data_IF_457702757164
#
_entry.id   IF_457702757164
#
_cell.length_a   1.000
_cell.length_b   1.000
_cell.length_c   1.000
_cell.angle_alpha   90.00
_cell.angle_beta   90.00
_cell.angle_gamma   90.00
#
_symmetry.space_group_name_H-M   'P 1'
#
loop_
_entity.id
_entity.type
_entity.pdbx_description
1 polymer ?
#
# COMPACT_ATOMS: atom_id res chain seq x y z
N UNK A 1 25.98 19.17 -9.63
CA UNK A 1 26.64 19.83 -8.18
C UNK A 1 27.32 19.11 -7.05
N UNK A 2 28.14 19.61 -6.49
CA UNK A 2 28.99 19.15 -5.95
C UNK A 2 28.83 18.78 -4.15
N UNK A 3 28.58 17.61 -3.37
CA UNK A 3 28.92 17.66 -2.39
C UNK A 3 28.17 17.71 -1.00
N UNK A 4 27.49 18.28 -1.36
CA UNK A 4 26.87 18.77 -0.21
C UNK A 4 25.25 18.09 -0.06
N UNK A 5 24.65 18.06 -0.56
CA UNK A 5 23.12 17.78 -1.58
C UNK A 5 23.33 15.95 -1.21
N UNK A 6 24.36 15.19 -2.00
CA UNK A 6 24.07 14.05 -1.32
C UNK A 6 24.22 13.30 -0.03
N UNK A 7 25.10 14.17 0.90
CA UNK A 7 25.28 14.00 2.56
C UNK A 7 23.76 14.07 3.27
N UNK A 8 23.40 15.21 2.43
CA UNK A 8 22.23 15.62 4.00
C UNK A 8 21.09 14.60 3.50
N UNK A 9 20.50 14.17 2.20
CA UNK A 9 20.22 12.91 1.82
C UNK A 9 20.09 11.65 2.41
N UNK A 10 21.37 11.52 2.65
CA UNK A 10 21.91 10.16 3.21
C UNK A 10 21.65 10.28 4.84
N UNK A 11 21.62 11.66 5.35
CA UNK A 11 21.44 11.68 6.34
C UNK A 11 20.17 11.68 7.22
N UNK A 12 19.15 11.90 6.22
CA UNK A 12 17.73 12.25 6.24
C UNK A 12 16.67 10.65 5.88
N UNK A 13 17.48 9.50 5.16
CA UNK A 13 17.37 8.63 5.55
C UNK A 13 18.06 7.56 6.31
N UNK A 14 19.46 8.09 6.83
CA UNK A 14 19.71 7.39 7.58
C UNK A 14 18.76 7.59 9.40
N UNK A 15 18.61 8.90 9.11
CA UNK A 15 17.13 8.84 10.14
C UNK A 15 15.82 7.99 10.28
N UNK A 16 15.35 7.34 9.24
CA UNK A 16 14.41 6.89 9.40
C UNK A 16 13.21 7.53 8.38
N UNK A 17 13.59 8.81 7.84
CA UNK A 17 12.60 9.87 7.24
C UNK A 17 12.38 9.85 6.11
N UNK A 18 12.11 8.58 5.93
CA UNK A 18 11.05 8.68 4.08
C UNK A 18 10.24 7.81 3.98
N UNK A 19 8.43 7.20 4.26
CA UNK A 19 7.63 7.02 3.97
C UNK A 19 7.59 6.50 2.63
N UNK A 20 8.04 6.86 1.81
CA UNK A 20 8.20 6.83 0.17
C UNK A 20 9.51 6.17 -0.39
N UNK A 21 8.64 5.45 -1.15
CA UNK A 21 9.45 4.46 -1.95
C UNK A 21 9.57 4.92 -3.28
N UNK A 22 10.76 6.59 -3.74
CA UNK A 22 10.50 6.64 -4.98
C UNK A 22 11.04 6.19 -6.27
N UNK A 23 11.60 4.72 -5.99
CA UNK A 23 11.64 3.95 -7.19
C UNK A 23 10.73 3.28 -7.61
N UNK A 24 9.67 2.99 -6.67
CA UNK A 24 8.21 2.66 -7.17
C UNK A 24 7.67 3.12 -8.50
N UNK A 25 7.74 4.33 -7.82
CA UNK A 25 7.13 5.70 -8.51
C UNK A 25 7.83 6.19 -9.49
N UNK A 26 9.24 6.11 -9.69
CA UNK A 26 9.78 6.60 -11.17
C UNK A 26 9.37 5.21 -11.93
N UNK A 27 9.45 4.04 -11.82
CA UNK A 27 9.37 3.12 -12.68
C UNK A 27 8.13 2.58 -12.84
N UNK A 28 7.08 3.45 -12.01
CA UNK A 28 5.60 3.53 -12.78
C UNK A 28 5.46 4.32 -13.72
N UNK A 29 5.94 5.43 -13.90
CA UNK A 29 6.31 6.75 -15.08
C UNK A 29 7.26 6.16 -16.10
N UNK A 30 8.18 5.49 -16.14
CA UNK A 30 8.53 5.33 -17.22
C UNK A 30 8.52 3.73 -17.50
N UNK A 31 7.42 2.74 -16.51
CA UNK A 31 6.61 2.06 -17.81
C UNK A 31 5.29 2.36 -18.33
N UNK A 32 4.71 3.28 -17.67
CA UNK A 32 3.80 4.01 -18.39
C UNK A 32 3.41 3.99 -19.74
N UNK A 33 2.82 3.84 -20.57
CA UNK A 33 1.82 4.06 -22.02
C UNK A 33 1.80 5.30 -22.01
N UNK A 34 2.40 6.02 -23.36
CA UNK A 34 2.18 7.13 -23.83
C UNK A 34 0.43 7.37 -23.68
N UNK A 35 0.09 8.74 -23.81
CA UNK A 35 -1.30 9.20 -23.70
C UNK A 35 -1.65 8.04 -22.13
N UNK A 36 -0.82 7.59 -21.41
CA UNK A 36 -1.38 6.84 -19.93
C UNK A 36 -1.80 7.53 -18.92
N UNK A 37 -2.32 6.59 -17.71
CA UNK A 37 -2.58 6.84 -16.46
C UNK A 37 -2.17 6.72 -15.03
N UNK A 38 -0.68 7.54 -15.03
CA UNK A 38 -0.37 7.29 -13.23
C UNK A 38 -1.34 7.04 -12.19
N UNK A 39 -1.52 6.12 -11.45
CA UNK A 39 -2.64 5.92 -10.28
C UNK A 39 -1.83 5.82 -9.01
N UNK A 40 -1.34 7.13 -7.59
CA UNK A 40 -1.06 7.09 -6.50
C UNK A 40 -2.00 7.14 -5.33
N UNK A 41 -2.29 5.90 -5.50
CA UNK A 41 -2.95 5.87 -3.98
C UNK A 41 -1.86 5.46 -2.82
N UNK A 42 -0.43 5.87 -2.72
CA UNK A 42 0.42 5.36 -1.65
C UNK A 42 0.36 6.45 -0.85
N UNK A 43 0.97 6.85 0.24
CA UNK A 43 1.73 8.22 1.12
C UNK A 43 2.58 8.29 0.38
N UNK A 44 2.89 9.85 -0.24
CA UNK A 44 3.81 10.36 -0.49
C UNK A 44 3.77 11.83 0.47
N UNK A 45 4.60 12.05 1.36
CA UNK A 45 4.53 12.81 2.33
C UNK A 45 5.67 14.44 2.45
N UNK A 46 7.31 14.03 1.51
CA UNK A 46 8.22 14.97 1.52
C UNK A 46 8.35 14.77 0.23
N UNK A 47 9.39 15.92 -0.12
CA UNK A 47 9.75 16.03 -1.34
C UNK A 47 10.18 15.41 -2.01
N UNK A 48 10.21 14.41 -3.21
CA UNK A 48 11.09 13.38 -3.86
C UNK A 48 12.02 14.00 -4.89
N UNK A 49 13.04 13.83 -4.37
CA UNK A 49 14.07 14.02 -5.71
C UNK A 49 14.12 13.10 -6.88
N UNK A 50 14.54 13.48 -8.16
CA UNK A 50 14.51 13.14 -9.58
C UNK A 50 13.50 12.48 -10.03
N UNK A 51 12.68 12.97 -10.12
CA UNK A 51 11.02 13.43 -10.57
C UNK A 51 11.82 13.06 -12.07
N UNK A 52 10.77 11.95 -12.76
CA UNK A 52 10.93 12.16 -14.87
C UNK A 52 10.74 12.70 -15.07
N UNK A 53 10.53 14.13 -15.22
CA UNK A 53 9.24 15.26 -15.54
C UNK A 53 9.36 15.09 -17.08
N UNK A 54 10.79 14.79 -17.63
CA UNK A 54 11.03 14.53 -19.21
C UNK A 54 10.02 13.31 -19.36
N UNK A 55 10.15 12.15 -19.12
CA UNK A 55 9.53 10.94 -19.05
C UNK A 55 7.50 11.21 -19.35
N UNK A 56 7.42 11.96 -18.16
CA UNK A 56 6.31 12.05 -17.83
C UNK A 56 5.39 13.48 -19.04
N UNK A 57 6.38 13.88 -19.19
CA UNK A 57 5.88 15.14 -20.30
C UNK A 57 5.86 14.33 -21.68
N UNK A 58 7.04 13.93 -22.38
CA UNK A 58 6.89 13.13 -23.61
C UNK A 58 6.33 12.30 -24.06
N UNK A 59 5.90 11.68 -23.01
CA UNK A 59 4.46 10.60 -22.95
C UNK A 59 3.08 11.07 -22.81
N UNK A 60 3.29 12.31 -22.54
CA UNK A 60 1.46 13.02 -22.05
C UNK A 60 0.83 12.26 -21.23
N UNK A 61 1.29 11.72 -19.79
CA UNK A 61 1.09 10.66 -18.96
C UNK A 61 -0.02 12.30 -18.28
N UNK A 62 -1.26 11.60 -17.46
CA UNK A 62 -1.68 12.15 -16.58
C UNK A 62 -1.52 11.21 -15.08
N UNK A 63 -1.48 12.07 -14.20
CA UNK A 63 -1.11 11.37 -12.79
C UNK A 63 -2.85 11.79 -11.84
N UNK A 64 -3.13 10.78 -10.89
CA UNK A 64 -4.37 10.83 -10.16
C UNK A 64 -3.63 10.58 -8.85
N UNK A 65 -3.78 11.25 -7.85
CA UNK A 65 -3.18 10.95 -6.35
C UNK A 65 -4.26 11.48 -5.66
N UNK A 66 -3.64 11.41 -3.98
CA UNK A 66 -4.26 11.30 -3.01
C UNK A 66 -4.97 10.42 -2.19
N UNK A 67 -5.22 11.21 -0.95
CA UNK A 67 -6.21 10.16 -0.30
C UNK A 67 -7.18 9.27 -0.58
N UNK A 68 -7.51 8.03 -0.76
CA UNK A 68 -8.77 7.49 -1.59
C UNK A 68 -10.36 8.11 -1.20
N UNK A 69 -11.29 8.65 -1.83
CA UNK A 69 -12.31 9.40 -1.17
C UNK A 69 -13.39 8.04 -0.76
N UNK A 70 -13.00 7.63 0.46
CA UNK A 70 -13.87 6.33 0.70
C UNK A 70 -15.13 6.56 0.85
N UNK A 71 -15.72 7.71 1.02
CA UNK A 71 -16.85 8.24 1.38
C UNK A 71 -17.97 7.83 -0.08
N UNK A 72 -17.37 8.56 -1.10
CA UNK A 72 -17.37 8.14 -2.54
C UNK A 72 -17.63 6.43 -2.96
N UNK A 73 -16.97 5.51 -2.20
CA UNK A 73 -16.67 4.45 -3.24
C UNK A 73 -17.35 3.24 -1.99
N UNK A 74 -17.27 3.72 -0.66
CA UNK A 74 -18.33 2.83 0.35
C UNK A 74 -19.36 2.37 -0.10
N UNK A 75 -20.33 2.52 -0.35
CA UNK A 75 -21.56 1.92 -0.47
C UNK A 75 -22.00 1.25 -2.15
N UNK A 76 -20.95 1.58 -2.84
CA UNK A 76 -21.20 0.70 -4.32
C UNK A 76 -20.65 -0.58 -4.03
N UNK A 77 -19.45 -0.32 -3.16
CA UNK A 77 -18.37 -1.50 -2.93
C UNK A 77 -18.84 -2.34 -1.85
N UNK A 78 -19.90 -2.17 -0.82
CA UNK A 78 -20.28 -2.56 0.11
C UNK A 78 -21.56 -3.76 -1.10
N UNK A 79 -22.41 -2.53 -1.47
CA UNK A 79 -23.46 -3.48 -2.66
C UNK A 79 -22.90 -4.85 -3.43
N UNK A 80 -21.93 -4.11 -4.12
CA UNK A 80 -21.18 -5.92 -4.55
C UNK A 80 -20.52 -7.05 -4.32
N UNK A 81 -20.16 -6.61 -2.57
CA UNK A 81 -19.79 -7.89 -1.59
C UNK A 81 -21.36 -7.98 -1.22
N UNK A 82 -22.41 -7.91 -0.95
CA UNK A 82 -23.51 -8.39 -0.59
C UNK A 82 -24.34 -9.17 -1.25
N UNK A 83 -24.47 -8.75 -2.65
CA UNK A 83 -24.62 -9.67 -4.00
C UNK A 83 -23.78 -10.76 -4.55
N UNK A 84 -22.45 -10.83 -4.05
CA UNK A 84 -21.25 -11.38 -4.17
C UNK A 84 -20.58 -11.49 -5.18
N UNK A 85 -20.67 -9.96 -6.19
CA UNK A 85 -19.89 -10.19 -7.32
C UNK A 85 -18.94 -9.88 -6.83
N UNK A 86 -18.51 -9.63 -5.64
CA UNK A 86 -17.03 -9.05 -5.04
C UNK A 86 -16.11 -9.98 -3.92
N UNK A 87 -15.64 -10.91 -3.59
CA UNK A 87 -15.39 -11.49 -2.35
C UNK A 87 -13.60 -10.50 -1.84
N UNK A 88 -13.45 -10.21 -0.86
CA UNK A 88 -12.42 -9.68 -0.37
C UNK A 88 -11.90 -10.51 0.53
N UNK A 89 -12.51 -11.85 1.25
CA UNK A 89 -11.84 -12.42 2.93
C UNK A 89 -10.17 -13.18 2.25
N UNK A 90 -10.08 -12.89 0.72
CA UNK A 90 -8.99 -13.79 0.92
C UNK A 90 -7.55 -12.75 1.29
N UNK A 91 -7.92 -11.73 1.21
CA UNK A 91 -7.16 -10.55 1.29
C UNK A 91 -6.75 -10.57 3.04
N UNK A 92 -7.44 -11.16 3.94
CA UNK A 92 -7.65 -11.22 5.73
C UNK A 92 -6.47 -12.41 5.41
N UNK A 93 -5.32 -11.92 5.82
CA UNK A 93 -4.61 -13.59 6.00
C UNK A 93 -5.11 -13.83 7.56
N UNK A 94 -5.21 -12.80 8.70
CA UNK A 94 -5.16 -13.63 10.26
C UNK A 94 -5.95 -12.63 10.62
N UNK A 95 -6.72 -13.19 11.58
CA UNK A 95 -7.61 -12.75 12.86
C UNK A 95 -7.28 -13.50 13.99
N UNK A 96 -6.96 -12.15 15.49
CA UNK A 96 -6.84 -11.93 16.62
C UNK A 96 -7.71 -11.22 17.14
N UNK A 97 -7.26 -11.20 18.24
CA UNK A 97 -7.84 -10.49 19.34
C UNK A 97 -7.51 -8.94 20.01
N UNK A 98 -8.05 -8.03 20.15
CA UNK A 98 -7.39 -6.46 20.35
C UNK A 98 -5.98 -6.61 21.44
N UNK A 99 -5.76 -7.58 22.15
CA UNK A 99 -4.50 -7.68 23.04
C UNK A 99 -3.69 -8.30 22.53
N UNK A 100 -3.76 -9.34 21.49
CA UNK A 100 -2.90 -9.26 20.57
C UNK A 100 -2.06 -8.65 19.40
N UNK A 101 -2.76 -7.33 19.57
CA UNK A 101 -2.46 -6.07 18.76
C UNK A 101 -1.06 -6.01 18.55
N UNK A 102 -0.31 -6.17 19.87
CA UNK A 102 1.33 -5.76 19.43
C UNK A 102 2.21 -6.93 19.02
N UNK A 103 1.67 -8.03 18.92
CA UNK A 103 2.17 -9.06 17.88
C UNK A 103 2.08 -9.29 17.07
N UNK A 104 0.90 -8.90 16.64
CA UNK A 104 0.08 -8.51 15.26
C UNK A 104 0.96 -7.72 14.61
N UNK A 105 1.22 -6.59 14.98
CA UNK A 105 2.18 -5.78 14.18
C UNK A 105 3.55 -5.99 14.25
N UNK A 106 4.24 -6.41 14.99
CA UNK A 106 5.60 -7.11 14.87
C UNK A 106 5.41 -8.02 13.90
N UNK A 107 4.75 -8.96 14.06
CA UNK A 107 4.66 -9.67 12.62
C UNK A 107 3.94 -9.45 11.30
N UNK A 108 3.95 -8.12 11.35
CA UNK A 108 3.35 -7.78 9.93
C UNK A 108 4.36 -7.15 9.47
N UNK A 109 5.63 -6.28 10.20
CA UNK A 109 6.48 -6.25 10.29
C UNK A 109 7.47 -6.54 9.23
N UNK A 110 7.68 -7.78 9.81
CA UNK A 110 8.63 -8.57 10.05
C UNK A 110 8.80 -9.51 9.21
N UNK A 111 7.64 -10.12 8.53
CA UNK A 111 7.19 -11.51 8.15
C UNK A 111 5.85 -11.31 7.18
N UNK A 112 6.04 -9.74 6.19
CA UNK A 112 5.18 -9.69 5.23
C UNK A 112 4.74 -10.46 4.12
N UNK A 113 5.28 -11.51 4.26
CA UNK A 113 4.59 -12.62 3.15
C UNK A 113 3.55 -13.16 3.80
N UNK A 114 3.95 -13.28 4.92
CA UNK A 114 2.58 -14.67 5.30
C UNK A 114 1.56 -13.06 6.43
N UNK A 115 1.99 -12.15 7.14
CA UNK A 115 1.07 -11.08 7.68
C UNK A 115 0.49 -10.05 6.43
N UNK A 116 -0.65 -10.20 6.10
CA UNK A 116 -0.93 -8.90 5.01
C UNK A 116 -1.56 -8.14 5.51
N UNK A 117 -2.82 -8.98 5.81
CA UNK A 117 -3.94 -8.11 6.47
C UNK A 117 -4.69 -8.62 7.35
N UNK A 118 -4.45 -7.77 8.34
CA UNK A 118 -4.86 -7.97 10.29
C UNK A 118 -5.79 -7.87 10.69
N UNK A 119 -7.15 -8.22 10.97
CA UNK A 119 -8.49 -8.22 11.48
C UNK A 119 -8.61 -7.94 12.88
N UNK A 120 -8.07 -6.89 14.21
CA UNK A 120 -8.49 -7.91 15.15
C UNK A 120 -9.72 -7.15 15.62
N UNK A 121 -10.64 -8.52 16.02
CA UNK A 121 -11.31 -8.84 16.88
C UNK A 121 -12.08 -8.46 18.38
N UNK A 122 -12.48 -7.26 18.61
CA UNK A 122 -12.34 -7.33 20.17
C UNK A 122 -13.21 -7.80 21.05
N UNK A 123 -14.10 -9.43 20.22
CA UNK A 123 -14.48 -10.07 21.27
C UNK A 123 -13.71 -11.44 21.19
N UNK A 124 -12.68 -11.37 20.56
CA UNK A 124 -12.39 -12.95 20.41
C UNK A 124 -11.43 -12.64 22.12
N UNK A 125 -11.28 -13.75 22.67
CA UNK A 125 -10.00 -13.83 24.06
C UNK A 125 -8.79 -13.96 22.87
N UNK A 126 -8.13 -13.29 24.25
CA UNK A 126 -6.31 -12.97 23.90
C UNK A 126 -5.94 -14.35 23.35
N UNK A 127 -4.89 -14.95 23.06
CA UNK A 127 -4.31 -16.11 21.82
C UNK A 127 -4.34 -16.96 20.81
N UNK A 128 -6.59 -16.55 20.90
CA UNK A 128 -6.88 -17.03 19.66
C UNK A 128 -6.64 -16.43 17.90
N UNK A 129 -5.71 -16.75 18.16
CA UNK A 129 -5.00 -16.20 16.54
C UNK A 129 -5.18 -17.17 15.61
N UNK A 130 -6.40 -16.39 14.59
CA UNK A 130 -6.70 -17.32 13.81
C UNK A 130 -6.31 -17.34 12.10
N UNK A 131 -5.48 -17.71 11.73
CA UNK A 131 -4.94 -17.81 10.12
C UNK A 131 -6.24 -18.23 9.50
N UNK A 132 -6.54 -17.72 7.81
CA UNK A 132 -7.48 -17.61 7.30
C UNK A 132 -6.89 -18.19 6.14
N UNK A 133 -7.38 -20.29 6.20
CA UNK A 133 -7.21 -20.63 5.07
C UNK A 133 -7.27 -20.31 3.72
N UNK A 134 -5.79 -20.77 2.89
CA UNK A 134 -5.76 -19.75 1.48
C UNK A 134 -7.28 -20.95 0.52
N UNK A 135 -8.34 -19.78 0.37
CA UNK A 135 -9.02 -20.29 -0.96
C UNK A 135 -7.45 -20.05 -2.24
N UNK A 136 -7.23 -21.12 -2.56
CA UNK A 136 -6.09 -20.53 -4.07
C UNK A 136 -7.26 -20.11 -4.72
N UNK A 137 -6.49 -19.33 -5.55
CA UNK A 137 -7.26 -18.61 -6.99
C UNK A 137 -7.76 -19.71 -8.08
N UNK A 138 -8.41 -20.00 -7.73
CA UNK A 138 -9.26 -20.69 -9.19
C UNK A 138 -9.46 -19.52 -10.10
N UNK A 139 -8.80 -19.52 -10.99
CA UNK A 139 -8.66 -18.79 -12.41
C UNK A 139 -9.62 -19.06 -12.86
N UNK A 140 -10.66 -17.75 -13.21
CA UNK A 140 -11.76 -18.10 -14.17
C UNK A 140 -11.12 -17.71 -15.41
#
# INVERSE_FOLDING_TARGET
>A
GLGIDNLADHAKVWLKLGTDRPAAFRQAILACRKGGRVSVPGVYGGMMDKFPIGAFMEKGLTMKTGQTHVQKYTQPLLEMIQEGKLDTTFMISHRASLEDGPDMYKHWHSEQDAYTKIVLKPDMPRGQVKESRERQFETA
#
